data_IF_289744643612
#
_entry.id   IF_289744643612
#
_cell.length_a   1.000
_cell.length_b   1.000
_cell.length_c   1.000
_cell.angle_alpha   90.00
_cell.angle_beta   90.00
_cell.angle_gamma   90.00
#
_symmetry.space_group_name_H-M   'P 1'
#
loop_
_entity.id
_entity.type
_entity.pdbx_description
1 polymer ?
#
# COMPACT_ATOMS: atom_id res chain seq x y z
N UNK A 1 28.11 65.46 -7.24
CA UNK A 1 28.10 64.61 -5.43
C UNK A 1 27.66 63.22 -6.26
N UNK A 2 28.81 62.03 -5.82
CA UNK A 2 28.69 60.97 -6.60
C UNK A 2 28.13 59.71 -4.88
N UNK A 3 27.77 58.88 -5.09
CA UNK A 3 27.60 57.88 -3.91
C UNK A 3 27.11 56.67 -5.22
N UNK A 4 27.96 55.76 -4.88
CA UNK A 4 28.51 54.61 -5.22
C UNK A 4 27.40 53.44 -4.60
N UNK A 5 27.46 52.49 -5.75
CA UNK A 5 26.65 50.79 -4.72
C UNK A 5 27.78 50.10 -4.27
N UNK A 6 27.49 49.85 -2.64
CA UNK A 6 28.06 48.96 -2.33
C UNK A 6 27.42 47.58 -2.60
N UNK A 7 27.55 46.84 -3.06
CA UNK A 7 27.55 44.93 -2.85
C UNK A 7 28.27 44.63 -1.50
N UNK A 8 27.52 43.59 -0.97
CA UNK A 8 27.76 42.71 0.18
C UNK A 8 27.91 41.38 -0.61
N UNK A 9 29.22 41.42 -0.71
CA UNK A 9 29.85 39.75 -1.25
C UNK A 9 30.24 39.04 0.02
N UNK A 10 29.10 38.25 0.75
CA UNK A 10 29.85 36.68 1.93
C UNK A 10 30.54 36.10 1.08
N UNK A 11 31.67 36.07 1.51
CA UNK A 11 32.79 35.46 1.30
C UNK A 11 32.36 34.47 2.57
N UNK A 12 32.36 32.50 2.53
CA UNK A 12 32.82 31.89 4.01
C UNK A 12 33.76 30.95 3.54
N UNK A 13 35.10 31.02 4.04
CA UNK A 13 36.49 30.73 4.02
C UNK A 13 35.65 29.69 5.16
N UNK A 14 36.34 28.14 4.60
CA UNK A 14 36.31 26.93 5.05
C UNK A 14 37.00 26.47 6.31
N UNK A 15 36.10 25.45 6.79
CA UNK A 15 37.26 24.70 7.85
C UNK A 15 36.43 24.06 8.83
N UNK A 16 36.43 23.07 8.41
CA UNK A 16 36.67 21.23 9.68
C UNK A 16 35.21 21.36 10.39
N UNK A 17 34.82 20.20 10.75
CA UNK A 17 34.49 18.96 10.05
C UNK A 17 32.49 18.49 9.69
N UNK A 18 32.09 18.97 9.05
CA UNK A 18 30.96 18.27 8.08
C UNK A 18 31.12 16.93 7.85
N UNK A 19 31.07 15.87 8.73
CA UNK A 19 30.57 14.36 8.41
C UNK A 19 29.61 14.26 6.96
N UNK A 20 30.46 14.06 5.97
CA UNK A 20 29.64 13.59 4.88
C UNK A 20 28.39 12.70 5.32
N UNK A 21 27.22 12.92 5.74
CA UNK A 21 26.51 11.85 6.01
C UNK A 21 26.00 11.48 4.16
N UNK A 22 26.60 10.20 3.70
CA UNK A 22 26.72 9.24 2.50
C UNK A 22 25.11 9.07 2.82
N UNK A 23 24.57 9.72 2.18
CA UNK A 23 23.01 9.43 1.94
C UNK A 23 23.11 8.94 0.57
N UNK A 24 23.73 7.49 0.04
CA UNK A 24 23.59 7.42 -1.37
C UNK A 24 21.98 7.17 -1.85
N UNK A 25 21.37 8.37 -2.20
CA UNK A 25 20.65 7.98 -2.82
C UNK A 25 20.03 6.98 -4.59
N UNK A 26 19.69 6.02 -3.85
CA UNK A 26 19.73 5.08 -5.12
C UNK A 26 18.48 5.33 -5.95
N UNK A 27 19.41 6.23 -7.60
CA UNK A 27 18.84 6.83 -8.28
C UNK A 27 17.65 5.78 -9.41
N UNK A 28 16.60 5.23 -8.97
CA UNK A 28 15.88 4.24 -9.59
C UNK A 28 15.75 4.57 -11.20
N UNK A 29 16.27 4.39 -11.86
CA UNK A 29 16.04 4.38 -13.48
C UNK A 29 15.25 3.80 -14.15
N UNK A 30 13.96 3.45 -13.41
CA UNK A 30 12.97 2.88 -13.60
C UNK A 30 12.22 2.45 -12.64
N UNK A 31 10.64 1.75 -12.70
CA UNK A 31 9.58 1.56 -12.01
C UNK A 31 9.83 -0.06 -11.04
N UNK A 32 11.12 -0.37 -11.04
CA UNK A 32 11.79 -1.74 -10.62
C UNK A 32 11.50 -3.09 -11.71
N UNK A 33 12.42 -4.18 -10.97
CA UNK A 33 12.44 -5.39 -11.57
C UNK A 33 11.22 -6.12 -11.29
N UNK A 34 10.34 -6.36 -11.88
CA UNK A 34 9.71 -7.85 -11.51
C UNK A 34 9.70 -8.88 -11.09
N UNK A 35 11.19 -9.05 -12.12
CA UNK A 35 11.52 -10.43 -12.24
C UNK A 35 12.65 -10.33 -11.15
N UNK A 36 13.14 -9.33 -10.51
CA UNK A 36 14.35 -9.33 -9.33
C UNK A 36 13.93 -8.37 -8.08
N UNK A 37 12.15 -8.98 -8.06
CA UNK A 37 11.06 -8.39 -6.72
C UNK A 37 11.97 -9.63 -5.62
N UNK A 38 11.98 -9.31 -4.21
CA UNK A 38 11.42 -9.82 -3.31
C UNK A 38 10.85 -11.03 -3.34
N UNK A 39 11.19 -11.95 -3.03
CA UNK A 39 10.01 -13.00 -2.28
C UNK A 39 9.24 -12.99 -1.17
N UNK A 40 7.52 -13.34 -1.10
CA UNK A 40 7.30 -13.25 0.12
C UNK A 40 7.73 -14.19 1.41
N UNK A 41 8.07 -13.46 2.34
CA UNK A 41 8.40 -14.35 3.07
C UNK A 41 7.67 -15.32 3.85
N UNK A 42 8.18 -16.40 3.43
CA UNK A 42 7.27 -17.94 3.53
C UNK A 42 7.32 -18.51 4.61
N UNK A 43 9.00 -18.21 4.92
CA UNK A 43 9.25 -19.33 6.39
C UNK A 43 8.19 -18.86 7.34
N UNK A 44 7.94 -19.70 7.96
CA UNK A 44 6.96 -19.32 9.42
C UNK A 44 5.54 -19.44 9.10
N UNK A 45 5.64 -18.85 8.10
CA UNK A 45 3.74 -18.93 7.52
C UNK A 45 2.77 -20.26 7.67
N UNK A 46 1.84 -20.33 8.65
CA UNK A 46 1.14 -21.23 8.73
C UNK A 46 -0.43 -20.82 7.65
N UNK A 47 -0.14 -21.74 6.52
CA UNK A 47 -1.53 -21.58 5.51
C UNK A 47 -2.87 -22.12 6.20
N UNK A 48 -3.12 -22.49 7.21
CA UNK A 48 -4.14 -22.96 7.59
C UNK A 48 -4.69 -22.59 8.93
N UNK A 49 -3.60 -21.18 8.85
CA UNK A 49 -4.30 -19.98 9.82
C UNK A 49 -5.25 -18.90 9.45
N UNK A 50 -4.38 -18.82 8.03
CA UNK A 50 -4.98 -17.84 7.02
C UNK A 50 -4.13 -18.52 5.58
N UNK A 51 -5.06 -17.77 4.59
CA UNK A 51 -4.40 -18.36 3.18
C UNK A 51 -3.85 -16.54 2.66
N UNK A 52 -3.15 -17.16 1.37
CA UNK A 52 -2.43 -16.21 0.53
C UNK A 52 -3.48 -14.71 0.67
N UNK A 53 -2.92 -13.89 1.08
CA UNK A 53 -3.24 -12.25 1.02
C UNK A 53 -2.28 -11.40 0.06
N UNK A 54 -3.15 -11.01 -0.39
CA UNK A 54 -2.83 -9.29 -1.31
C UNK A 54 -3.39 -8.55 -0.39
N UNK A 55 -2.45 -7.42 -0.13
CA UNK A 55 -2.34 -5.96 -0.06
C UNK A 55 -3.25 -5.25 -1.46
N UNK A 56 -3.85 -4.27 -1.65
CA UNK A 56 -4.05 -3.35 -2.42
C UNK A 56 -4.43 -1.99 -2.02
N UNK A 57 -2.54 -1.41 -1.90
CA UNK A 57 -2.73 0.14 -1.31
C UNK A 57 -2.60 0.88 -2.88
N UNK A 58 -2.72 2.29 -1.74
CA UNK A 58 -2.51 3.44 -2.76
C UNK A 58 -3.01 4.61 -2.54
N UNK A 59 -2.99 5.63 -3.25
CA UNK A 59 -3.79 6.98 -2.56
C UNK A 59 -5.37 6.83 -3.26
N UNK A 60 -6.09 7.94 -2.47
CA UNK A 60 -7.56 8.21 -2.40
C UNK A 60 -7.60 8.34 -4.52
N UNK A 61 -8.90 8.02 -4.43
CA UNK A 61 -9.26 7.87 -6.26
C UNK A 61 -8.42 7.25 -7.09
N UNK A 62 -7.44 6.74 -6.84
CA UNK A 62 -6.32 5.65 -7.78
C UNK A 62 -6.95 4.64 -8.32
N UNK A 63 -8.03 4.06 -8.12
CA UNK A 63 -9.04 2.89 -8.71
C UNK A 63 -8.52 1.51 -8.21
N UNK A 64 -7.98 1.53 -6.38
CA UNK A 64 -8.38 0.25 -5.38
C UNK A 64 -9.48 -0.36 -5.58
N UNK A 65 -10.59 0.08 -5.20
CA UNK A 65 -11.65 -0.42 -5.54
C UNK A 65 -11.64 -1.10 -6.81
N UNK A 66 -12.09 -0.31 -7.68
CA UNK A 66 -11.73 -0.94 -8.90
C UNK A 66 -11.30 -1.79 -9.48
N UNK A 67 -10.07 -2.48 -8.97
CA UNK A 67 -8.94 -3.39 -9.48
C UNK A 67 -9.48 -4.19 -8.25
N UNK A 68 -9.86 -4.31 -7.06
CA UNK A 68 -10.42 -5.46 -6.13
C UNK A 68 -11.37 -5.96 -7.27
N UNK A 69 -12.52 -5.00 -7.13
CA UNK A 69 -13.97 -5.81 -8.20
C UNK A 69 -12.95 -6.79 -9.79
N UNK A 70 -12.17 -6.01 -10.35
CA UNK A 70 -11.98 -6.60 -11.27
C UNK A 70 -10.80 -8.17 -11.06
N UNK A 71 -10.33 -8.24 -9.89
CA UNK A 71 -9.71 -9.26 -9.31
C UNK A 71 -10.65 -10.60 -8.73
N UNK A 72 -11.54 -9.71 -8.20
CA UNK A 72 -12.39 -10.48 -7.73
C UNK A 72 -13.63 -11.35 -8.38
N UNK A 73 -13.79 -10.63 -10.02
CA UNK A 73 -14.67 -11.21 -11.43
C UNK A 73 -14.10 -12.06 -11.47
N UNK A 74 -12.53 -12.19 -11.72
CA UNK A 74 -11.84 -12.81 -12.52
C UNK A 74 -11.62 -14.04 -11.70
N UNK A 75 -11.14 -14.10 -10.66
CA UNK A 75 -10.52 -14.87 -10.03
C UNK A 75 -11.76 -16.33 -9.31
N UNK A 76 -12.76 -15.56 -8.57
CA UNK A 76 -13.86 -16.47 -8.29
C UNK A 76 -14.64 -17.54 -8.32
N UNK A 77 -13.76 -17.93 -9.86
CA UNK A 77 -14.62 -19.24 -10.44
C UNK A 77 -13.74 -20.19 -10.22
N UNK A 78 -12.29 -19.99 -10.01
CA UNK A 78 -11.38 -21.04 -9.79
C UNK A 78 -11.11 -21.15 -8.52
N UNK A 79 -10.83 -20.21 -7.52
CA UNK A 79 -10.42 -20.03 -6.67
C UNK A 79 -11.55 -19.34 -5.09
N UNK A 80 -11.79 -20.02 -4.15
CA UNK A 80 -12.00 -19.70 -2.75
C UNK A 80 -11.81 -17.91 -2.36
N UNK A 81 -12.51 -17.34 -3.08
CA UNK A 81 -11.77 -15.79 -2.26
C UNK A 81 -12.81 -15.52 -1.09
N UNK A 82 -12.09 -13.99 -0.47
CA UNK A 82 -13.27 -13.19 0.63
C UNK A 82 -12.28 -12.00 0.56
N UNK A 83 -12.80 -10.63 0.68
CA UNK A 83 -12.13 -9.85 0.89
C UNK A 83 -12.64 -8.52 1.65
N UNK A 84 -11.51 -8.14 2.35
CA UNK A 84 -11.60 -7.02 3.37
C UNK A 84 -11.00 -5.75 2.49
N UNK A 85 -12.14 -4.40 3.04
CA UNK A 85 -11.99 -3.29 2.79
C UNK A 85 -11.96 -2.20 4.25
N UNK A 86 -10.58 -1.51 3.91
CA UNK A 86 -10.46 -0.55 4.80
C UNK A 86 -11.25 0.64 4.26
N UNK A 87 -12.06 1.53 5.44
CA UNK A 87 -12.14 3.03 5.11
C UNK A 87 -12.15 3.97 6.45
N UNK A 88 -12.47 5.05 6.72
CA UNK A 88 -11.81 5.71 7.66
C UNK A 88 -13.47 6.12 8.88
N UNK A 89 -14.72 6.32 7.49
CA UNK A 89 -15.90 6.52 8.36
C UNK A 89 -17.28 5.90 8.06
N UNK A 90 -16.46 5.13 6.80
CA UNK A 90 -17.57 4.55 5.50
C UNK A 90 -17.86 3.50 5.50
N UNK A 91 -18.34 3.01 4.86
CA UNK A 91 -18.33 1.34 4.50
C UNK A 91 -18.76 1.30 3.20
N UNK A 92 -18.63 2.32 2.44
CA UNK A 92 -18.78 2.80 0.37
C UNK A 92 -18.29 2.14 -0.28
N UNK A 93 -16.83 1.11 0.29
CA UNK A 93 -16.05 0.27 -0.70
C UNK A 93 -16.54 -1.18 -0.75
N UNK A 94 -17.17 -1.46 0.43
CA UNK A 94 -17.78 -2.75 0.71
C UNK A 94 -19.37 -3.25 0.12
N UNK A 95 -19.77 -2.01 0.14
CA UNK A 95 -21.23 -2.10 -0.32
C UNK A 95 -20.76 -1.28 -1.87
N UNK A 96 -20.11 -1.02 -2.66
CA UNK A 96 -19.74 -0.97 -3.80
C UNK A 96 -19.35 -2.17 -4.43
N UNK A 97 -18.33 -3.24 -4.12
CA UNK A 97 -18.48 -4.36 -4.68
C UNK A 97 -19.25 -5.14 -3.85
N UNK A 98 -19.97 -5.11 -3.29
CA UNK A 98 -21.63 -6.10 -2.79
C UNK A 98 -22.35 -5.59 -4.20
N UNK A 99 -22.77 -4.69 -4.17
CA UNK A 99 -23.67 -3.80 -5.47
C UNK A 99 -23.21 -4.63 -6.78
N UNK A 100 -22.07 -4.16 -6.92
CA UNK A 100 -21.33 -4.94 -8.05
C UNK A 100 -21.28 -6.11 -8.77
N UNK A 101 -21.63 -7.16 -7.13
CA UNK A 101 -21.46 -8.48 -7.12
C UNK A 101 -19.97 -9.41 -7.08
N UNK A 102 -19.45 -8.46 -6.80
CA UNK A 102 -18.28 -8.70 -6.75
C UNK A 102 -17.80 -10.43 -5.92
N UNK A 103 -18.04 -10.47 -4.85
CA UNK A 103 -18.42 -11.78 -4.07
C UNK A 103 -19.90 -11.62 -3.19
N UNK A 104 -19.92 -12.88 -3.14
CA UNK A 104 -21.37 -13.28 -2.44
C UNK A 104 -21.34 -12.01 -1.00
N UNK A 105 -21.88 -11.38 -0.38
CA UNK A 105 -22.13 -10.58 0.74
C UNK A 105 -21.73 -11.05 1.75
N UNK A 106 -21.43 -12.27 2.35
CA UNK A 106 -20.74 -12.46 4.04
C UNK A 106 -19.59 -12.92 3.25
N UNK A 107 -18.45 -12.98 2.21
CA UNK A 107 -17.42 -12.88 2.12
C UNK A 107 -16.55 -11.51 1.73
N UNK A 108 -17.66 -10.82 2.00
CA UNK A 108 -17.09 -8.82 1.86
C UNK A 108 -17.27 -8.17 3.61
N UNK A 109 -16.00 -7.92 4.17
CA UNK A 109 -15.97 -7.54 5.42
C UNK A 109 -15.30 -5.84 5.33
N UNK A 110 -16.14 -4.88 5.87
CA UNK A 110 -15.79 -3.34 6.07
C UNK A 110 -15.33 -3.20 7.44
N UNK A 111 -14.14 -2.72 7.07
CA UNK A 111 -13.39 -1.93 8.63
C UNK A 111 -13.20 -0.79 8.65
N UNK A 112 -13.67 -0.03 9.59
CA UNK A 112 -13.32 1.26 10.26
C UNK A 112 -12.55 1.47 10.48
N UNK A 113 -11.06 2.00 9.85
CA UNK A 113 -10.01 2.59 10.51
C UNK A 113 -9.86 3.61 11.56
N UNK A 114 -11.00 4.72 11.22
CA UNK A 114 -10.68 5.78 11.76
C UNK A 114 -9.49 6.50 10.82
N UNK A 115 -9.17 7.75 11.99
CA UNK A 115 -8.38 8.55 11.10
C UNK A 115 -7.11 8.36 10.83
N UNK A 116 -6.34 6.85 10.64
CA UNK A 116 -4.90 6.75 10.24
C UNK A 116 -4.88 5.83 9.53
N UNK A 117 -5.28 5.69 8.58
CA UNK A 117 -5.53 4.76 7.79
C UNK A 117 -4.34 3.60 7.58
N UNK A 118 -3.12 4.19 7.59
CA UNK A 118 -1.60 3.95 7.20
C UNK A 118 -1.40 2.55 8.58
N UNK A 119 -2.19 3.14 9.96
CA UNK A 119 -1.86 2.58 10.66
C UNK A 119 -2.70 1.30 11.10
N UNK A 120 -3.58 1.34 10.44
CA UNK A 120 -4.56 -0.18 10.37
C UNK A 120 -3.91 -0.71 9.34
N UNK A 121 -2.89 -0.77 8.46
CA UNK A 121 -2.18 -1.82 7.35
C UNK A 121 -0.65 -1.75 7.94
N UNK A 122 -0.28 -1.69 8.54
CA UNK A 122 1.19 -1.16 8.98
C UNK A 122 1.72 -1.34 10.42
N UNK A 123 1.11 -0.62 11.23
CA UNK A 123 1.17 -0.56 12.76
C UNK A 123 0.55 -1.28 13.94
N UNK A 124 -1.10 -1.07 13.50
CA UNK A 124 -1.74 -2.03 14.17
C UNK A 124 -2.58 -2.75 13.22
N UNK A 125 -1.88 -3.60 12.80
CA UNK A 125 -3.13 -4.71 11.75
C UNK A 125 -4.11 -5.35 12.26
N UNK A 126 -4.41 -5.45 13.78
CA UNK A 126 -4.77 -6.46 14.39
C UNK A 126 -6.65 -6.94 14.27
N UNK A 127 -7.28 -6.26 13.96
CA UNK A 127 -8.47 -5.84 13.85
C UNK A 127 -8.25 -6.44 11.83
N UNK A 128 -7.59 -6.30 11.02
CA UNK A 128 -7.14 -6.86 9.40
C UNK A 128 -7.07 -8.05 9.90
N UNK A 129 -6.12 -8.31 10.60
CA UNK A 129 -5.53 -9.97 10.68
C UNK A 129 -6.71 -11.32 11.15
N UNK A 130 -7.77 -10.50 12.22
CA UNK A 130 -8.53 -10.76 12.56
C UNK A 130 -10.01 -11.43 11.71
N UNK A 131 -9.77 -10.46 10.83
CA UNK A 131 -11.10 -10.32 9.87
C UNK A 131 -10.70 -11.31 8.92
N UNK A 132 -9.54 -11.16 8.69
CA UNK A 132 -8.74 -12.11 7.15
C UNK A 132 -9.43 -13.53 7.75
N UNK A 133 -8.44 -13.83 8.86
CA UNK A 133 -8.63 -15.18 9.64
C UNK A 133 -10.44 -15.94 9.73
N UNK A 134 -11.14 -14.83 10.51
CA UNK A 134 -12.27 -15.34 10.17
C UNK A 134 -12.79 -15.53 8.92
N UNK A 135 -12.98 -14.91 8.46
CA UNK A 135 -13.16 -15.29 6.82
C UNK A 135 -12.47 -16.73 5.89
N UNK A 136 -11.09 -16.56 6.35
CA UNK A 136 -10.48 -18.18 6.14
C UNK A 136 -11.19 -19.24 6.86
N UNK A 137 -11.28 -18.99 8.04
CA UNK A 137 -12.36 -20.21 8.74
C UNK A 137 -13.87 -20.61 8.31
N UNK A 138 -13.80 -19.28 7.99
CA UNK A 138 -15.36 -19.95 7.91
C UNK A 138 -15.87 -20.14 6.35
N UNK A 139 -14.96 -19.88 5.39
CA UNK A 139 -15.34 -20.26 3.33
C UNK A 139 -13.87 -20.56 2.91
N UNK A 140 -13.11 -21.15 4.14
CA UNK A 140 -12.10 -22.41 3.61
C UNK A 140 -11.25 -21.82 2.23
N UNK A 141 -10.84 -20.33 2.83
CA UNK A 141 -9.96 -19.75 1.06
C UNK A 141 -8.71 -19.82 0.59
N UNK A 142 -8.50 -20.02 -0.47
CA UNK A 142 -7.40 -19.60 -1.43
C UNK A 142 -6.70 -19.13 -1.07
N UNK A 143 -7.67 -17.41 -1.83
CA UNK A 143 -7.26 -16.01 -1.64
C UNK A 143 -8.00 -15.17 -0.66
N UNK A 144 -7.31 -14.20 -0.01
CA UNK A 144 -7.65 -13.29 0.85
C UNK A 144 -7.08 -11.54 -0.24
N UNK A 145 -8.33 -11.12 -0.44
CA UNK A 145 -7.69 -9.45 -0.45
C UNK A 145 -8.25 -8.61 0.52
N UNK A 146 -7.22 -7.78 0.56
CA UNK A 146 -7.51 -7.03 1.40
C UNK A 146 -7.23 -5.35 0.70
N UNK A 147 -8.19 -4.46 1.00
CA UNK A 147 -7.50 -3.35 0.58
C UNK A 147 -7.97 -1.81 2.11
N UNK A 148 -6.57 -1.06 1.47
CA UNK A 148 -6.59 -0.14 2.47
C UNK A 148 -7.30 1.17 2.11
N UNK A 149 -7.74 1.73 2.89
CA UNK A 149 -8.71 3.45 3.00
C UNK A 149 -7.83 4.17 2.36
N UNK A 150 -7.43 4.34 1.31
CA UNK A 150 -6.57 5.37 0.77
C UNK A 150 -5.82 6.10 1.42
N UNK A 151 -4.55 5.70 1.11
CA UNK A 151 -3.01 6.63 2.19
C UNK A 151 -1.82 6.94 0.84
N UNK A 152 -1.21 7.71 1.79
CA UNK A 152 -0.27 8.56 1.34
C UNK A 152 0.50 7.52 0.50
N UNK A 153 1.85 8.21 -0.35
CA UNK A 153 2.56 7.06 -1.56
C UNK A 153 3.57 6.31 -0.70
N UNK A 154 3.85 6.65 0.73
CA UNK A 154 4.52 5.93 1.39
C UNK A 154 4.00 4.92 2.85
N UNK A 155 2.55 4.57 2.50
CA UNK A 155 2.21 3.47 3.17
C UNK A 155 2.27 2.05 2.31
N UNK A 156 2.91 1.34 3.37
CA UNK A 156 3.39 0.16 2.67
C UNK A 156 2.50 -0.97 3.91
N UNK A 157 1.95 -2.19 3.74
CA UNK A 157 1.14 -3.07 4.24
C UNK A 157 2.53 -3.82 5.10
N UNK A 158 2.28 -3.96 6.61
CA UNK A 158 3.03 -4.85 7.52
C UNK A 158 3.37 -6.41 6.48
N UNK A 159 4.52 -7.39 6.47
CA UNK A 159 4.44 -8.09 5.86
C UNK A 159 3.89 -9.23 6.78
N UNK A 160 3.52 -9.28 7.82
CA UNK A 160 2.21 -10.19 8.82
C UNK A 160 1.05 -9.81 8.18
N UNK A 161 1.08 -8.74 7.54
CA UNK A 161 -0.96 -8.36 6.67
C UNK A 161 -1.19 -9.36 5.47
N UNK A 162 0.06 -8.57 4.59
CA UNK A 162 0.15 -8.77 3.24
C UNK A 162 1.36 -9.94 2.46
N UNK A 163 1.28 -10.94 2.07
CA UNK A 163 2.14 -11.86 1.53
C UNK A 163 2.69 -10.58 0.04
N UNK A 164 1.73 -10.05 -0.38
CA UNK A 164 1.64 -9.80 -1.85
C UNK A 164 1.09 -8.37 -1.90
N UNK A 165 1.60 -7.49 -2.33
CA UNK A 165 1.29 -6.21 -2.14
C UNK A 165 1.05 -5.26 -3.74
N UNK A 166 -0.22 -5.03 -4.10
CA UNK A 166 -0.41 -4.06 -5.42
C UNK A 166 -0.43 -3.38 -5.16
N UNK A 167 0.22 -2.05 -5.46
CA UNK A 167 0.11 -0.78 -5.84
C UNK A 167 -0.03 0.49 -6.66
N UNK A 168 -1.25 0.76 -6.47
CA UNK A 168 -2.05 1.24 -7.37
C UNK A 168 -1.69 2.99 -7.40
N UNK A 169 -1.44 3.19 -8.44
CA UNK A 169 -1.04 5.00 -8.86
C UNK A 169 -1.70 5.01 -10.08
N UNK A 170 -2.82 6.40 -10.13
CA UNK A 170 -3.40 6.63 -11.40
C UNK A 170 -2.60 8.12 -12.26
N UNK A 171 -2.75 7.90 -13.24
CA UNK A 171 -1.75 8.87 -13.98
C UNK A 171 -2.61 10.49 -14.27
N UNK A 172 -3.79 10.51 -13.70
CA UNK A 172 -3.84 11.70 -13.42
C UNK A 172 -3.44 12.34 -12.03
N UNK A 173 -2.97 11.67 -11.25
CA UNK A 173 -2.04 11.94 -9.74
C UNK A 173 -0.84 12.67 -10.34
N UNK A 174 -0.20 12.32 -11.73
CA UNK A 174 1.05 13.46 -11.95
C UNK A 174 1.95 12.37 -11.98
N UNK A 175 3.01 13.32 -12.92
CA UNK A 175 3.91 12.39 -13.48
C UNK A 175 5.28 12.25 -12.80
N UNK A 176 5.32 12.76 -11.62
CA UNK A 176 6.31 12.86 -10.92
C UNK A 176 6.10 11.44 -9.51
N UNK A 177 4.76 10.92 -9.33
CA UNK A 177 4.23 10.25 -8.63
C UNK A 177 5.73 8.79 -8.49
N UNK A 178 5.79 8.58 -9.89
CA UNK A 178 7.18 6.99 -9.74
C UNK A 178 8.03 7.76 -9.05
N UNK A 179 8.62 9.02 -9.13
CA UNK A 179 10.08 9.38 -9.22
C UNK A 179 9.97 9.88 -7.51
N UNK A 180 8.84 9.44 -6.54
CA UNK A 180 9.63 9.47 -5.28
C UNK A 180 9.80 8.91 -4.69
N UNK A 181 10.44 7.58 -5.30
CA UNK A 181 11.01 6.23 -4.36
C UNK A 181 10.48 5.63 -3.37
N UNK A 182 9.14 5.41 -3.64
CA UNK A 182 8.82 5.15 -2.56
C UNK A 182 7.56 3.35 -2.26
N UNK A 183 7.79 3.34 -4.04
CA UNK A 183 7.45 1.82 -4.30
C UNK A 183 8.55 0.75 -4.27
N UNK A 184 9.72 1.12 -3.27
CA UNK A 184 10.44 -0.11 -3.26
C UNK A 184 10.66 -0.24 -1.86
N UNK A 185 10.23 -1.39 -1.58
CA UNK A 185 10.71 -2.08 -0.17
C UNK A 185 11.96 -1.89 0.49
N UNK A 186 12.02 -1.42 1.57
CA UNK A 186 13.53 -0.84 2.65
C UNK A 186 14.29 -2.64 2.36
N UNK A 187 15.28 -2.18 1.84
CA UNK A 187 16.26 -3.67 1.53
C UNK A 187 16.62 -4.22 3.26
#
# INVERSE_FOLDING_TARGET
>A
MSHSHDGHSHSHDGGFNAVEHGHSHEILDGPGSFLGREMPIVEGREWSERAFTIGIGGPVGSGKTALMLALSLALRKEYSLAAVTNDIFTREDAEFLTRNKALPPPRIRAIETGGCPHAAVREDISQNLAALEDLHREFDTDILLIESGGDNLAANYSRELADFIIYVIDVSGGDKIPRKGILSPPL
#
